data_IF_354194653652
#
_entry.id   IF_354194653652
#
_cell.length_a   1.000
_cell.length_b   1.000
_cell.length_c   1.000
_cell.angle_alpha   90.00
_cell.angle_beta   90.00
_cell.angle_gamma   90.00
#
_symmetry.space_group_name_H-M   'P 1'
#
loop_
_entity.id
_entity.type
_entity.pdbx_description
1 polymer ?
#
# COMPACT_ATOMS: atom_id res chain seq x y z
N UNK A 1 43.43 -35.21 1.75
CA UNK A 1 41.66 -35.79 1.74
C UNK A 1 41.33 -35.12 3.16
N UNK A 2 40.92 -34.31 3.03
CA UNK A 2 40.29 -33.97 4.65
C UNK A 2 38.63 -33.45 4.23
N UNK A 3 38.01 -34.30 4.96
CA UNK A 3 36.28 -34.41 4.67
C UNK A 3 35.94 -32.73 5.25
N UNK A 4 35.51 -31.89 4.77
CA UNK A 4 34.77 -31.06 5.51
C UNK A 4 33.23 -31.52 6.03
N UNK A 5 33.01 -31.47 6.97
CA UNK A 5 31.60 -31.82 7.63
C UNK A 5 30.71 -30.32 7.61
N UNK A 6 29.93 -30.71 6.28
CA UNK A 6 28.49 -29.89 6.40
C UNK A 6 27.44 -29.73 7.48
N UNK A 7 27.47 -29.58 8.56
CA UNK A 7 26.98 -29.45 9.35
C UNK A 7 26.57 -27.46 9.81
N UNK A 8 26.12 -27.38 9.01
CA UNK A 8 25.29 -26.28 8.97
C UNK A 8 24.13 -26.32 10.23
N UNK A 9 24.91 -25.14 11.30
CA UNK A 9 23.82 -24.92 12.77
C UNK A 9 22.53 -24.18 12.29
N UNK A 10 21.43 -25.28 12.35
CA UNK A 10 20.00 -24.46 11.85
C UNK A 10 20.41 -23.71 13.43
N UNK A 11 20.11 -22.32 13.14
CA UNK A 11 19.96 -21.77 14.88
C UNK A 11 18.71 -21.82 14.77
N UNK A 12 17.92 -22.16 16.16
CA UNK A 12 16.67 -22.47 16.21
C UNK A 12 16.17 -20.97 16.73
N UNK A 13 15.55 -20.49 15.70
CA UNK A 13 14.76 -19.34 15.89
C UNK A 13 13.74 -19.21 17.00
N UNK A 14 14.12 -18.20 18.08
CA UNK A 14 12.83 -18.41 19.05
C UNK A 14 12.37 -17.05 19.04
N UNK A 15 11.06 -17.28 19.02
CA UNK A 15 9.94 -15.96 19.19
C UNK A 15 10.69 -14.47 20.19
N UNK A 16 10.65 -13.64 20.10
CA UNK A 16 11.33 -12.78 20.78
C UNK A 16 10.39 -13.11 22.08
N UNK A 17 10.38 -12.59 23.92
CA UNK A 17 9.64 -12.55 24.63
C UNK A 17 8.67 -11.51 25.03
N UNK A 18 7.57 -11.67 24.80
CA UNK A 18 6.85 -10.51 24.84
C UNK A 18 5.54 -10.26 24.01
N UNK A 19 4.60 -9.20 23.82
CA UNK A 19 3.22 -9.27 23.18
C UNK A 19 3.38 -9.67 21.64
N UNK A 20 2.95 -10.82 21.54
CA UNK A 20 2.72 -11.47 19.72
C UNK A 20 1.45 -10.55 19.18
N UNK A 21 1.80 -11.19 18.07
CA UNK A 21 0.56 -10.17 17.03
C UNK A 21 -0.93 -10.40 17.25
N UNK A 22 -1.05 -11.32 17.90
CA UNK A 22 -2.53 -11.47 18.53
C UNK A 22 -3.11 -10.46 19.77
N UNK A 23 -1.87 -10.65 21.00
CA UNK A 23 -1.97 -9.19 21.65
C UNK A 23 -2.17 -7.85 21.01
N UNK A 24 -1.43 -7.71 20.27
CA UNK A 24 -1.97 -6.20 19.37
C UNK A 24 -3.11 -6.48 18.89
N UNK A 25 -3.71 -7.36 18.51
CA UNK A 25 -5.40 -7.52 17.50
C UNK A 25 -6.43 -7.18 18.84
N UNK A 26 -5.81 -7.73 19.86
CA UNK A 26 -6.89 -7.64 21.04
C UNK A 26 -7.13 -6.61 21.36
N UNK A 27 -5.56 -5.55 21.65
CA UNK A 27 -5.88 -4.45 21.84
C UNK A 27 -6.39 -3.40 21.28
N UNK A 28 -6.49 -3.68 19.88
CA UNK A 28 -7.27 -3.15 18.93
C UNK A 28 -8.92 -3.51 19.40
N UNK A 29 -8.93 -4.48 19.05
CA UNK A 29 -10.47 -5.14 19.61
C UNK A 29 -10.94 -4.57 21.17
N UNK A 30 -10.31 -4.19 21.37
CA UNK A 30 -10.80 -3.02 23.00
C UNK A 30 -11.52 -2.24 22.78
N UNK A 31 -11.01 -1.12 21.74
CA UNK A 31 -11.71 0.38 21.20
C UNK A 31 -12.26 0.11 20.15
N UNK A 32 -11.79 -0.97 19.26
CA UNK A 32 -12.51 -0.70 17.49
C UNK A 32 -13.51 -1.80 17.40
N UNK A 33 -14.88 -2.23 16.77
CA UNK A 33 -15.21 -2.96 16.44
C UNK A 33 -14.85 -3.73 15.37
N UNK A 34 -14.10 -4.49 15.27
CA UNK A 34 -13.26 -5.37 14.20
C UNK A 34 -13.72 -6.82 14.08
N UNK A 35 -13.96 -6.60 12.70
CA UNK A 35 -14.79 -8.04 12.20
C UNK A 35 -13.38 -8.66 11.66
N UNK A 36 -13.59 -10.17 11.52
CA UNK A 36 -12.14 -11.18 11.06
C UNK A 36 -11.51 -10.02 9.85
N UNK A 37 -12.00 -10.02 8.70
CA UNK A 37 -11.77 -9.31 7.67
C UNK A 37 -10.45 -8.49 7.95
N UNK A 38 -10.99 -7.30 8.92
CA UNK A 38 -10.59 -6.31 9.56
C UNK A 38 -8.95 -6.05 10.03
N UNK A 39 -9.15 -7.16 10.54
CA UNK A 39 -7.54 -7.83 11.67
C UNK A 39 -6.64 -7.67 10.81
N UNK A 40 -6.87 -8.39 9.38
CA UNK A 40 -5.83 -8.05 8.63
C UNK A 40 -5.46 -6.67 7.96
N UNK A 41 -6.12 -5.70 8.71
CA UNK A 41 -5.69 -4.58 8.75
C UNK A 41 -4.54 -4.38 10.12
N UNK A 42 -4.77 -5.02 11.22
CA UNK A 42 -3.68 -4.47 12.00
C UNK A 42 -2.15 -5.13 11.34
N UNK A 43 -2.57 -6.59 11.17
CA UNK A 43 -1.87 -7.94 10.58
C UNK A 43 -0.35 -6.60 9.59
N UNK A 44 -1.28 -5.98 8.61
CA UNK A 44 -0.96 -5.20 7.45
C UNK A 44 0.31 -4.03 7.98
N UNK A 45 -0.69 -3.24 8.92
CA UNK A 45 0.62 -2.49 9.37
C UNK A 45 1.66 -2.53 10.19
N UNK A 46 1.26 -3.83 11.21
CA UNK A 46 3.01 -4.33 11.14
C UNK A 46 3.92 -4.77 10.60
N UNK A 47 3.14 -5.55 9.50
CA UNK A 47 4.26 -6.23 8.54
C UNK A 47 4.80 -5.25 8.00
N UNK A 48 4.23 -4.33 7.52
CA UNK A 48 4.65 -3.28 6.33
C UNK A 48 5.99 -1.90 7.50
N UNK A 49 6.04 -2.15 8.35
CA UNK A 49 7.09 -1.68 9.94
C UNK A 49 7.69 -2.61 9.69
N UNK A 50 7.88 -4.26 10.16
CA UNK A 50 8.89 -4.73 10.11
C UNK A 50 9.35 -5.09 8.71
N UNK A 51 8.79 -5.33 7.93
CA UNK A 51 9.01 -5.20 6.35
C UNK A 51 10.05 -3.93 5.68
N UNK A 52 10.19 -2.85 6.18
CA UNK A 52 11.01 -1.80 6.14
C UNK A 52 11.84 -1.84 6.66
N UNK A 53 12.18 -2.50 7.96
CA UNK A 53 13.37 -2.49 9.05
C UNK A 53 14.16 -3.83 8.29
N UNK A 54 13.80 -4.67 7.34
CA UNK A 54 14.63 -5.90 6.76
C UNK A 54 15.81 -4.94 5.62
N UNK A 55 16.13 -4.23 5.50
CA UNK A 55 16.73 -3.43 4.58
C UNK A 55 16.89 -3.79 3.35
N UNK A 56 15.65 -4.15 2.85
CA UNK A 56 15.73 -4.30 1.46
C UNK A 56 14.69 -3.00 0.62
N UNK A 57 13.50 -3.18 -0.39
CA UNK A 57 13.22 -2.28 -0.86
C UNK A 57 12.70 -1.43 0.07
N UNK A 58 12.13 -0.03 -0.26
CA UNK A 58 10.98 0.75 0.85
C UNK A 58 9.62 0.02 0.22
N UNK A 59 9.34 -0.15 1.65
CA UNK A 59 7.56 -0.04 1.50
C UNK A 59 6.45 1.00 1.63
N UNK A 60 6.16 1.32 0.66
CA UNK A 60 5.37 2.54 0.86
C UNK A 60 3.97 2.12 0.65
N UNK A 61 3.03 3.14 1.31
CA UNK A 61 1.96 1.97 1.79
C UNK A 61 0.36 3.03 1.65
N UNK A 62 -0.42 2.93 0.81
CA UNK A 62 -1.74 3.66 1.52
C UNK A 62 -2.92 2.89 1.94
N UNK A 63 -2.99 3.37 2.86
CA UNK A 63 -4.44 2.79 4.01
C UNK A 63 -5.59 3.24 3.39
N UNK A 64 -6.60 2.26 2.05
CA UNK A 64 -7.58 3.27 1.34
C UNK A 64 -8.93 2.90 2.11
N UNK A 65 -10.13 4.04 3.04
CA UNK A 65 -11.11 3.68 3.21
C UNK A 65 -11.66 4.67 3.53
N UNK A 66 -13.14 4.51 3.78
CA UNK A 66 -14.17 5.50 3.87
C UNK A 66 -13.84 6.22 5.27
N UNK A 67 -14.44 7.42 5.30
CA UNK A 67 -14.18 8.41 6.61
C UNK A 67 -14.76 7.63 7.48
N UNK A 68 -14.36 7.73 9.32
CA UNK A 68 -14.89 6.84 10.32
C UNK A 68 -14.62 5.80 10.40
N UNK A 69 -14.00 4.67 9.62
CA UNK A 69 -13.74 3.19 9.37
C UNK A 69 -12.87 2.89 10.59
N UNK A 70 -12.10 3.86 11.29
CA UNK A 70 -11.10 3.21 11.64
C UNK A 70 -9.51 3.37 11.92
N UNK A 71 -8.98 3.89 10.25
CA UNK A 71 -8.13 3.92 9.73
C UNK A 71 -7.25 4.91 10.53
N UNK A 72 -7.16 5.82 11.49
CA UNK A 72 -6.87 6.85 12.36
C UNK A 72 -6.72 6.10 13.48
N UNK A 73 -7.16 5.64 14.22
CA UNK A 73 -7.00 4.81 14.98
C UNK A 73 -6.29 4.05 15.52
N UNK A 74 -6.38 2.95 13.78
CA UNK A 74 -4.97 1.80 13.48
C UNK A 74 -3.97 2.70 13.65
N UNK A 75 -3.74 3.81 13.05
CA UNK A 75 -2.35 4.20 12.88
C UNK A 75 -1.74 5.03 14.28
N UNK A 76 -2.72 5.49 15.00
CA UNK A 76 -2.83 6.09 16.69
C UNK A 76 -1.72 4.96 17.33
N UNK A 77 -2.20 3.57 16.73
CA UNK A 77 -1.17 2.53 17.99
C UNK A 77 0.55 2.80 16.85
N UNK A 78 1.24 3.50 16.21
CA UNK A 78 2.32 3.80 15.96
C UNK A 78 2.92 5.05 16.81
N UNK A 79 1.59 5.81 17.27
CA UNK A 79 1.90 6.78 17.75
C UNK A 79 2.84 7.34 19.11
N UNK A 80 3.19 6.18 19.92
CA UNK A 80 3.72 6.38 20.95
C UNK A 80 2.50 7.49 22.12
N UNK A 81 2.89 7.24 23.32
CA UNK A 81 1.81 7.76 24.54
C UNK A 81 2.17 9.09 24.30
N UNK A 82 1.66 9.93 25.13
CA UNK A 82 2.23 10.94 25.39
C UNK A 82 2.73 11.35 26.78
N UNK A 83 4.10 12.14 25.76
CA UNK A 83 5.48 12.14 26.81
C UNK A 83 6.60 11.27 26.09
N UNK A 84 6.13 10.15 25.46
CA UNK A 84 6.92 8.83 25.04
C UNK A 84 7.27 9.59 23.53
N UNK A 85 8.57 9.03 23.69
CA UNK A 85 9.04 9.32 22.15
C UNK A 85 8.33 8.28 21.17
N UNK A 86 7.32 7.13 21.31
CA UNK A 86 6.70 6.52 20.98
C UNK A 86 7.59 5.31 20.21
N UNK A 87 7.46 4.55 19.14
CA UNK A 87 8.70 4.01 18.03
C UNK A 87 9.60 4.91 17.75
N UNK A 88 11.02 4.38 18.00
CA UNK A 88 11.92 4.81 17.74
C UNK A 88 12.21 5.70 15.98
N UNK A 89 12.01 4.38 15.59
CA UNK A 89 11.82 4.68 13.93
C UNK A 89 10.75 5.04 13.48
N UNK A 90 9.41 5.80 14.08
CA UNK A 90 8.53 6.08 13.27
C UNK A 90 8.55 7.80 13.96
N UNK A 91 8.30 8.78 12.06
CA UNK A 91 7.57 10.03 11.93
C UNK A 91 6.68 10.50 12.06
N UNK A 92 5.69 10.72 13.25
CA UNK A 92 4.35 11.24 12.73
C UNK A 92 4.11 12.24 12.36
N UNK A 93 3.33 12.33 11.16
CA UNK A 93 2.45 13.92 11.03
C UNK A 93 1.22 13.92 10.55
N UNK A 94 0.57 14.86 11.50
CA UNK A 94 -0.85 14.85 10.88
C UNK A 94 -1.18 15.61 9.32
N UNK A 95 -0.33 16.29 9.27
CA UNK A 95 -0.86 16.98 7.65
C UNK A 95 0.94 17.72 7.25
N UNK A 96 0.80 18.04 6.58
CA UNK A 96 2.34 18.26 5.63
C UNK A 96 2.09 19.44 4.20
N UNK A 97 2.86 20.24 4.62
CA UNK A 97 2.87 21.27 3.51
C UNK A 97 3.70 20.44 1.89
N UNK A 98 2.99 21.49 1.30
CA UNK A 98 3.54 21.31 -0.22
C UNK A 98 5.49 21.64 -0.61
N UNK A 99 6.11 22.10 0.70
CA UNK A 99 7.52 22.70 1.14
C UNK A 99 8.25 21.60 2.07
N UNK A 100 7.01 20.76 2.83
CA UNK A 100 8.16 20.00 4.68
C UNK A 100 8.80 19.29 3.57
N UNK A 101 8.85 18.35 2.45
CA UNK A 101 10.13 17.49 2.54
C UNK A 101 11.26 17.94 2.00
N UNK A 102 11.55 19.17 1.53
CA UNK A 102 12.46 19.77 0.99
C UNK A 102 12.76 21.27 1.32
N UNK A 103 12.30 21.76 2.08
CA UNK A 103 12.12 23.31 2.47
C UNK A 103 13.98 23.51 3.23
N UNK A 104 14.53 24.18 2.28
CA UNK A 104 15.98 24.87 2.80
C UNK A 104 15.16 26.11 3.65
N UNK A 105 14.78 26.48 4.87
CA UNK A 105 14.39 27.74 5.00
C UNK A 105 16.02 28.58 6.07
N UNK A 106 16.57 29.17 5.20
CA UNK A 106 17.40 30.00 5.85
C UNK A 106 16.73 31.17 6.66
N UNK A 107 17.23 30.81 7.84
CA UNK A 107 17.05 31.96 8.78
C UNK A 107 17.65 33.21 8.54
N UNK A 108 17.35 34.89 8.61
CA UNK A 108 18.42 35.64 8.04
C UNK A 108 19.83 35.63 8.95
N UNK A 109 20.53 35.90 8.91
CA UNK A 109 22.12 35.58 9.72
C UNK A 109 22.31 34.41 10.01
N UNK A 110 21.81 33.25 9.48
CA UNK A 110 22.60 32.37 10.42
C UNK A 110 23.98 31.93 9.58
N UNK A 111 25.04 31.81 9.98
CA UNK A 111 26.52 31.06 8.86
C UNK A 111 25.98 29.79 8.52
N UNK A 112 25.93 28.98 9.06
CA UNK A 112 24.81 27.65 8.22
C UNK A 112 23.31 27.53 8.34
N UNK A 113 23.37 26.85 6.98
CA UNK A 113 21.57 26.35 7.33
C UNK A 113 21.75 25.46 8.24
N UNK A 114 20.80 25.27 8.77
CA UNK A 114 20.69 24.06 9.21
C UNK A 114 19.75 23.53 8.74
N UNK A 115 19.72 22.04 8.42
CA UNK A 115 18.89 20.93 7.22
C UNK A 115 17.34 21.31 8.19
N UNK A 116 16.36 22.10 7.63
CA UNK A 116 15.33 22.08 8.17
C UNK A 116 14.34 21.38 7.59
N UNK A 117 14.66 20.57 6.22
CA UNK A 117 14.19 19.79 5.49
C UNK A 117 13.59 18.47 6.17
N UNK A 118 12.67 17.27 5.97
CA UNK A 118 11.87 16.59 6.76
C UNK A 118 12.94 15.16 5.62
N UNK A 119 13.35 15.05 4.45
CA UNK A 119 13.93 14.18 4.27
C UNK A 119 15.37 14.18 5.05
N UNK A 120 16.15 14.75 5.08
CA UNK A 120 17.33 14.19 5.91
C UNK A 120 16.86 13.51 7.72
N UNK A 121 15.44 13.79 8.58
CA UNK A 121 15.37 13.28 9.24
C UNK A 121 14.42 11.85 9.17
N UNK A 122 13.89 11.64 7.68
CA UNK A 122 13.61 10.34 7.80
C UNK A 122 14.66 9.31 6.95
N UNK A 123 15.90 9.20 7.18
CA UNK A 123 16.86 8.35 6.80
C UNK A 123 16.61 7.14 7.53
N UNK A 124 16.56 5.81 7.48
CA UNK A 124 15.89 4.84 8.29
C UNK A 124 14.97 4.74 8.92
N UNK A 125 13.79 5.61 8.46
CA UNK A 125 12.48 5.61 9.31
C UNK A 125 11.84 5.16 8.46
N UNK A 126 9.96 5.52 9.00
CA UNK A 126 8.95 5.10 8.66
C UNK A 126 8.11 6.81 8.98
N UNK A 127 7.74 7.28 7.55
CA UNK A 127 7.28 8.22 7.80
C UNK A 127 5.56 7.79 7.59
N UNK A 128 4.77 8.17 8.55
CA UNK A 128 3.55 8.06 9.13
C UNK A 128 2.57 9.66 8.72
N UNK A 129 0.90 9.73 8.33
CA UNK A 129 0.46 10.30 7.60
C UNK A 129 -1.37 10.02 8.22
N UNK A 130 -1.36 10.76 8.95
CA UNK A 130 -2.79 10.41 9.18
C UNK A 130 -4.01 10.37 8.75
N UNK A 131 -3.66 11.28 7.87
CA UNK A 131 -4.72 11.71 6.30
C UNK A 131 -3.72 12.60 5.16
N UNK A 132 -4.05 11.51 4.38
CA UNK A 132 -3.26 12.40 3.19
C UNK A 132 -4.02 12.93 1.97
N UNK A 133 -6.01 12.78 2.23
CA UNK A 133 -6.63 13.33 1.27
C UNK A 133 -6.43 14.99 0.97
N UNK A 134 -6.77 15.18 2.15
CA UNK A 134 -6.11 17.13 1.65
C UNK A 134 -5.53 17.30 0.63
N UNK A 135 -3.81 16.70 1.20
CA UNK A 135 -2.95 17.34 0.34
C UNK A 135 -3.15 16.74 -0.97
N UNK A 136 -3.64 15.63 -2.04
CA UNK A 136 -4.22 15.19 -2.92
C UNK A 136 -5.07 16.13 -3.87
N UNK A 137 -6.23 16.68 -2.68
CA UNK A 137 -7.61 17.35 -3.14
C UNK A 137 -7.12 18.86 -3.31
N UNK A 138 -5.55 19.40 -3.22
CA UNK A 138 -4.55 20.87 -3.76
C UNK A 138 -5.11 20.99 -4.99
N UNK A 139 -5.01 22.23 -5.73
CA UNK A 139 -4.60 22.82 -6.86
C UNK A 139 -3.82 21.60 -7.71
N UNK A 140 -4.41 21.52 -8.74
CA UNK A 140 -3.75 20.65 -9.69
C UNK A 140 -1.76 20.63 -9.40
N UNK A 141 -1.25 21.99 -9.70
CA UNK A 141 0.07 22.32 -9.24
C UNK A 141 0.80 22.35 -8.38
N UNK A 142 -0.01 22.14 -7.36
CA UNK A 142 0.77 21.80 -6.03
C UNK A 142 0.67 20.59 -6.00
N UNK A 143 0.06 20.14 -6.20
CA UNK A 143 -0.48 18.33 -5.78
C UNK A 143 0.95 17.71 -6.49
N UNK A 144 1.11 18.17 -8.02
CA UNK A 144 1.82 17.64 -9.02
C UNK A 144 3.38 17.99 -8.28
N UNK A 145 3.64 19.31 -7.56
CA UNK A 145 4.72 18.82 -6.90
C UNK A 145 4.99 18.21 -5.83
N UNK A 146 4.16 18.16 -5.26
CA UNK A 146 4.52 17.32 -4.00
C UNK A 146 4.82 15.85 -4.16
N UNK A 147 3.50 15.25 -5.45
CA UNK A 147 3.89 14.00 -6.07
C UNK A 147 5.08 13.71 -6.52
N UNK A 148 5.74 14.65 -7.78
CA UNK A 148 7.24 14.75 -7.52
C UNK A 148 8.00 14.83 -6.72
N UNK A 149 7.75 15.13 -5.74
CA UNK A 149 9.31 15.57 -4.67
C UNK A 149 8.64 14.24 -4.09
N UNK A 150 7.61 13.39 -3.64
CA UNK A 150 8.26 11.98 -2.91
C UNK A 150 8.70 11.08 -4.22
N UNK A 151 8.16 11.02 -5.70
CA UNK A 151 9.02 9.96 -6.41
C UNK A 151 10.12 10.39 -6.40
N UNK A 152 10.68 11.96 -6.18
CA UNK A 152 12.42 11.86 -6.24
C UNK A 152 12.94 11.17 -4.33
N UNK A 153 12.04 11.30 -3.90
CA UNK A 153 12.60 10.62 -2.41
C UNK A 153 12.19 9.71 -1.87
N UNK A 154 11.32 8.80 -3.08
CA UNK A 154 11.34 7.30 -2.96
C UNK A 154 12.81 6.35 -3.72
N UNK A 155 13.38 7.09 -4.70
CA UNK A 155 14.14 6.88 -5.17
C UNK A 155 15.54 7.40 -4.64
N UNK A 156 15.37 7.67 -2.98
CA UNK A 156 16.82 7.74 -2.04
C UNK A 156 17.71 9.20 -2.14
N UNK A 157 17.62 9.84 -3.38
CA UNK A 157 18.51 10.94 -3.69
C UNK A 157 17.53 11.74 -3.89
N UNK A 158 18.01 13.01 -3.42
CA UNK A 158 17.34 13.90 -3.60
C UNK A 158 18.56 15.39 -3.82
N UNK A 159 18.34 15.77 -4.75
CA UNK A 159 19.26 17.33 -5.52
C UNK A 159 18.44 18.17 -5.57
N UNK A 160 18.12 19.36 -5.29
CA UNK A 160 17.92 20.38 -5.51
C UNK A 160 18.94 21.87 -5.50
N UNK A 161 19.26 22.79 -6.55
CA UNK A 161 19.22 23.39 -6.41
C UNK A 161 18.60 25.36 -6.29
N UNK A 162 18.96 25.87 -5.28
CA UNK A 162 18.07 26.70 -4.48
C UNK A 162 18.41 28.15 -5.43
N UNK A 163 17.87 29.36 -6.02
CA UNK A 163 18.22 29.94 -6.86
C UNK A 163 19.68 30.85 -6.70
N UNK A 164 19.65 31.31 -4.99
CA UNK A 164 20.68 31.52 -4.11
C UNK A 164 22.39 31.24 -4.15
N UNK A 165 21.79 29.76 -4.06
CA UNK A 165 23.42 28.93 -3.48
C UNK A 165 24.07 28.55 -4.88
N UNK A 166 24.87 28.28 -4.53
CA UNK A 166 26.69 28.02 -5.76
C UNK A 166 26.54 26.64 -5.74
N UNK A 167 26.44 26.23 -4.84
CA UNK A 167 26.26 24.27 -4.41
C UNK A 167 24.99 23.73 -4.83
N UNK A 168 24.77 22.41 -5.39
CA UNK A 168 23.93 21.47 -5.41
C UNK A 168 24.07 20.76 -4.26
N UNK A 169 22.99 21.36 -3.04
CA UNK A 169 22.67 20.36 -1.90
C UNK A 169 21.68 18.80 -2.46
N UNK A 170 22.92 18.01 -2.36
CA UNK A 170 22.20 16.50 -2.18
C UNK A 170 22.42 15.56 -1.01
N UNK A 171 21.05 14.96 -0.97
CA UNK A 171 20.20 14.34 0.11
C UNK A 171 20.11 12.67 -0.18
N UNK A 172 20.85 12.38 0.87
CA UNK A 172 20.37 10.74 0.97
C UNK A 172 19.37 9.94 2.09
N UNK A 173 18.35 9.81 1.27
CA UNK A 173 17.23 8.96 2.43
C UNK A 173 16.19 8.47 1.96
N UNK A 174 16.53 6.98 2.30
CA UNK A 174 15.94 5.63 2.61
C UNK A 174 14.85 6.06 3.63
N UNK A 175 14.03 5.59 3.78
CA UNK A 175 12.45 5.63 4.47
C UNK A 175 11.13 4.68 4.33
N UNK A 176 10.38 4.48 4.62
CA UNK A 176 9.58 4.16 4.51
C UNK A 176 7.80 4.71 4.67
N UNK A 177 7.04 4.69 4.35
CA UNK A 177 5.74 5.43 4.06
C UNK A 177 4.25 5.16 4.55
N UNK A 178 3.87 5.31 5.50
CA UNK A 178 2.19 5.07 5.10
C UNK A 178 1.52 5.96 5.66
N UNK A 179 0.24 5.98 4.97
CA UNK A 179 -0.68 6.97 4.46
C UNK A 179 -1.92 6.82 4.72
N UNK A 180 -2.73 7.07 5.72
CA UNK A 180 -4.20 7.08 5.50
C UNK A 180 -5.01 7.98 4.25
N UNK A 181 -5.85 7.65 3.28
CA UNK A 181 -6.64 8.41 2.40
C UNK A 181 -7.95 7.55 2.20
N UNK A 182 -8.37 8.18 1.87
CA UNK A 182 -10.28 8.06 1.48
C UNK A 182 -10.25 7.28 0.22
N UNK A 183 -11.06 6.82 -0.53
CA UNK A 183 -11.14 5.88 -1.53
C UNK A 183 -11.31 7.53 -2.93
N UNK A 184 -11.36 8.79 -2.51
CA UNK A 184 -10.92 9.75 -3.10
C UNK A 184 -9.78 9.88 -4.08
N UNK A 185 -8.57 9.17 -3.12
CA UNK A 185 -7.67 8.88 -4.55
C UNK A 185 -7.90 8.00 -4.99
N UNK A 186 -8.56 7.32 -5.65
CA UNK A 186 -9.16 6.98 -6.75
C UNK A 186 -9.30 7.82 -8.25
N UNK A 187 -9.49 8.67 -7.99
CA UNK A 187 -9.76 9.88 -9.09
C UNK A 187 -8.07 10.60 -9.42
N UNK A 188 -7.46 10.06 -8.64
CA UNK A 188 -6.14 10.88 -9.50
C UNK A 188 -5.07 9.45 -9.56
N UNK A 189 -5.87 8.66 -10.19
CA UNK A 189 -4.97 7.51 -10.73
C UNK A 189 -3.98 7.63 -11.59
N UNK A 190 -4.39 8.47 -12.75
CA UNK A 190 -3.68 8.97 -13.75
C UNK A 190 -2.65 9.81 -13.33
N UNK A 191 -2.76 10.59 -12.43
CA UNK A 191 -1.30 11.87 -12.30
C UNK A 191 -0.87 11.21 -11.07
N UNK A 192 -0.93 10.01 -10.42
CA UNK A 192 -0.44 8.98 -9.45
C UNK A 192 0.88 8.05 -10.65
N UNK A 193 0.00 7.67 -11.93
CA UNK A 193 0.57 6.79 -12.48
C UNK A 193 1.77 7.78 -13.87
N UNK A 194 0.91 8.58 -13.77
CA UNK A 194 1.94 9.87 -15.03
C UNK A 194 3.38 9.84 -14.10
N UNK A 195 3.60 10.02 -12.71
CA UNK A 195 4.93 10.14 -11.82
C UNK A 195 5.02 8.95 -11.84
N UNK A 196 4.95 7.49 -11.64
CA UNK A 196 5.18 6.46 -11.61
C UNK A 196 4.80 5.88 -10.27
N UNK A 197 3.71 5.24 -9.91
CA UNK A 197 2.81 4.55 -8.93
C UNK A 197 4.32 3.42 -7.83
N UNK A 198 4.25 4.19 -6.95
CA UNK A 198 5.17 3.86 -6.22
C UNK A 198 4.89 3.31 -4.25
N UNK A 199 3.81 3.37 -4.57
CA UNK A 199 3.02 2.68 -3.25
C UNK A 199 2.18 1.48 -3.22
N UNK A 200 1.87 0.39 -2.60
CA UNK A 200 0.97 -0.64 -2.61
C UNK A 200 -0.19 0.21 -1.99
N UNK A 201 -1.13 -0.52 -1.67
CA UNK A 201 -2.15 0.43 -1.22
C UNK A 201 -2.85 -1.15 -0.56
N UNK A 202 -3.55 -1.10 0.38
CA UNK A 202 -4.94 -1.72 1.03
C UNK A 202 -6.10 -0.88 1.05
N UNK A 203 -7.48 -1.61 1.15
CA UNK A 203 -8.78 -1.43 1.13
C UNK A 203 -9.08 -2.04 2.41
N UNK A 204 -9.72 -0.78 3.31
CA UNK A 204 -10.17 -0.76 4.51
C UNK A 204 -11.78 -2.01 4.08
N UNK A 205 -11.80 -2.94 4.54
CA UNK A 205 -12.69 -3.84 4.15
C UNK A 205 -14.52 -3.50 5.01
N UNK A 206 -15.34 -3.66 3.91
CA UNK A 206 -16.70 -3.41 4.33
C UNK A 206 -17.22 -3.62 5.63
N UNK A 207 -17.77 -3.12 6.71
CA UNK A 207 -18.70 -3.92 7.92
C UNK A 207 -19.82 -4.54 7.61
N UNK A 208 -20.17 -5.57 7.76
CA UNK A 208 -20.86 -6.21 7.56
C UNK A 208 -22.09 -5.85 8.70
N UNK A 209 -21.85 -5.41 9.67
CA UNK A 209 -22.46 -5.31 11.01
C UNK A 209 -22.28 -3.37 11.35
N UNK A 210 -22.84 -2.67 10.34
CA UNK A 210 -22.49 -1.40 10.65
C UNK A 210 -23.04 -0.65 12.23
N UNK A 211 -24.29 -1.29 12.91
CA UNK A 211 -24.85 -1.24 13.94
C UNK A 211 -24.13 -1.52 15.50
N UNK A 212 -23.72 -2.38 15.00
CA UNK A 212 -22.46 -3.18 15.90
C UNK A 212 -21.40 -1.88 15.95
N UNK A 213 -20.65 -1.50 14.93
CA UNK A 213 -19.79 -0.15 14.81
C UNK A 213 -20.33 0.98 15.55
N UNK A 214 -21.71 1.36 15.35
CA UNK A 214 -22.19 1.94 15.75
C UNK A 214 -21.97 2.10 17.36
N UNK A 215 -23.04 1.23 17.85
CA UNK A 215 -23.30 0.81 19.11
C UNK A 215 -21.56 1.20 19.71
N UNK A 216 -20.67 0.14 19.21
CA UNK A 216 -19.17 0.34 19.64
C UNK A 216 -18.62 1.68 19.92
N UNK A 217 -19.06 2.53 18.83
CA UNK A 217 -18.05 3.54 18.84
C UNK A 217 -19.14 4.69 19.77
N UNK A 218 -20.58 4.56 20.12
CA UNK A 218 -20.98 5.44 20.89
C UNK A 218 -20.76 5.19 21.95
N UNK A 219 -20.45 4.16 22.42
CA UNK A 219 -19.95 3.30 24.53
C UNK A 219 -18.62 3.83 24.30
N UNK A 220 -18.03 3.95 23.24
CA UNK A 220 -16.44 4.53 23.28
C UNK A 220 -16.37 5.79 23.56
N UNK A 221 -17.43 6.56 23.12
CA UNK A 221 -17.74 8.33 23.42
C UNK A 221 -17.72 8.64 25.49
N UNK A 222 -18.23 8.02 25.84
CA UNK A 222 -17.37 8.00 27.20
C UNK A 222 -16.13 7.93 27.77
N UNK A 223 -15.28 7.28 27.05
CA UNK A 223 -14.06 6.46 27.09
C UNK A 223 -13.08 7.60 27.42
N UNK A 224 -12.35 7.29 28.22
CA UNK A 224 -11.16 8.94 28.34
C UNK A 224 -10.17 8.87 26.90
N UNK A 225 -9.73 9.84 26.96
CA UNK A 225 -8.32 9.21 25.92
C UNK A 225 -6.98 8.91 26.50
N UNK A 226 -7.01 8.46 27.77
CA UNK A 226 -6.01 7.53 27.94
C UNK A 226 -6.31 6.05 27.60
N UNK A 227 -7.48 5.76 27.50
CA UNK A 227 -8.44 4.24 26.70
C UNK A 227 -7.63 4.07 25.53
N UNK A 228 -7.61 5.43 24.68
CA UNK A 228 -7.01 5.16 23.62
C UNK A 228 -5.35 5.17 23.53
N UNK A 229 -4.64 5.07 24.52
CA UNK A 229 -3.21 4.78 24.89
C UNK A 229 -3.41 3.40 25.66
N UNK A 230 -4.33 2.58 25.63
CA UNK A 230 -3.72 1.28 25.57
C UNK A 230 -3.40 0.34 24.28
N UNK A 231 -4.07 1.14 23.19
CA UNK A 231 -3.45 0.32 22.00
C UNK A 231 -1.76 0.45 21.86
N UNK A 232 -1.24 1.66 22.02
CA UNK A 232 -0.05 2.09 21.96
C UNK A 232 1.30 1.52 22.74
N UNK A 233 0.69 0.95 23.51
CA UNK A 233 1.79 0.17 24.66
C UNK A 233 2.17 -1.00 23.59
N UNK A 234 1.17 -2.17 23.73
CA UNK A 234 1.21 -3.10 22.71
C UNK A 234 2.01 -3.05 21.75
N UNK A 235 1.59 -2.47 20.90
CA UNK A 235 2.16 -1.85 19.34
C UNK A 235 3.41 -1.75 20.09
N UNK A 236 3.95 -0.45 20.37
CA UNK A 236 5.73 0.04 20.57
C UNK A 236 6.21 -1.68 21.44
N UNK A 237 5.39 -1.96 22.28
CA UNK A 237 6.48 -3.62 22.97
C UNK A 237 6.45 -4.39 22.11
N UNK A 238 5.59 -4.32 21.01
CA UNK A 238 5.61 -5.82 19.74
C UNK A 238 6.31 -5.35 19.07
N UNK A 239 6.69 -4.04 18.24
CA UNK A 239 7.69 -3.71 17.10
C UNK A 239 9.07 -3.74 18.19
N UNK A 240 9.49 -2.91 19.54
CA UNK A 240 10.50 -3.13 19.71
C UNK A 240 10.95 -4.20 20.18
N UNK A 241 10.77 -5.39 20.34
CA UNK A 241 11.05 -6.68 20.34
C UNK A 241 11.42 -7.68 18.98
N UNK A 242 11.08 -6.64 18.15
CA UNK A 242 11.64 -7.39 16.65
C UNK A 242 12.24 -6.25 15.77
N UNK A 243 13.75 -6.64 16.13
CA UNK A 243 14.68 -5.30 16.06
C UNK A 243 14.20 -5.89 14.07
N UNK A 244 14.63 -4.70 13.73
CA UNK A 244 15.30 -5.25 11.91
C UNK A 244 16.49 -6.32 11.98
N UNK A 245 16.09 -7.20 10.67
CA UNK A 245 17.04 -7.98 10.30
C UNK A 245 17.25 -8.02 9.02
N UNK A 246 18.55 -8.54 8.53
CA UNK A 246 18.39 -8.79 6.88
C UNK A 246 17.40 -9.41 6.23
N UNK A 247 17.03 -8.93 5.16
CA UNK A 247 15.83 -9.27 4.09
C UNK A 247 16.31 -10.53 3.85
N UNK A 248 17.56 -11.46 3.51
CA UNK A 248 18.49 -12.52 3.05
C UNK A 248 18.10 -13.70 4.93
N UNK A 249 18.23 -13.11 5.89
CA UNK A 249 17.60 -14.09 7.08
C UNK A 249 16.10 -14.55 6.99
N UNK A 250 15.40 -13.91 6.45
CA UNK A 250 13.61 -14.43 5.92
C UNK A 250 13.62 -15.06 5.05
N UNK A 251 13.27 -16.54 4.76
CA UNK A 251 13.38 -17.08 3.79
C UNK A 251 12.14 -17.41 3.07
N UNK A 252 12.04 -16.96 1.49
CA UNK A 252 11.04 -17.14 0.64
C UNK A 252 11.69 -18.84 -0.31
N UNK A 253 10.45 -19.58 -0.73
CA UNK A 253 10.40 -21.14 -1.36
C UNK A 253 10.73 -20.59 -2.70
N UNK A 254 11.63 -21.20 -3.29
CA UNK A 254 11.54 -20.53 -5.32
C UNK A 254 9.57 -20.52 -5.47
N UNK A 255 8.76 -21.69 -5.07
CA UNK A 255 7.41 -21.34 -5.36
C UNK A 255 6.85 -20.69 -5.20
N UNK A 256 6.90 -19.66 -3.84
CA UNK A 256 6.46 -18.67 -3.81
C UNK A 256 6.61 -17.62 -3.39
N UNK A 257 8.03 -17.71 -4.17
CA UNK A 257 8.36 -16.35 -4.88
C UNK A 257 8.05 -16.33 -6.34
N UNK A 258 8.07 -17.12 -6.90
CA UNK A 258 6.85 -17.29 -7.99
C UNK A 258 5.88 -16.73 -8.36
N UNK A 259 4.80 -17.44 -7.48
CA UNK A 259 3.74 -16.75 -7.04
C UNK A 259 3.25 -15.15 -6.57
N UNK A 260 4.69 -14.81 -5.90
CA UNK A 260 4.86 -13.63 -5.48
C UNK A 260 4.58 -12.56 -6.66
N UNK A 261 6.11 -12.91 -7.92
CA UNK A 261 6.15 -12.52 -8.97
C UNK A 261 4.70 -11.87 -9.81
N UNK A 262 4.10 -13.19 -9.84
CA UNK A 262 3.16 -13.52 -11.01
C UNK A 262 1.83 -12.28 -10.15
N UNK A 263 1.81 -12.33 -8.74
CA UNK A 263 1.09 -11.42 -8.38
C UNK A 263 1.65 -9.73 -8.69
N UNK A 264 2.69 -9.74 -8.78
CA UNK A 264 3.25 -8.35 -9.34
C UNK A 264 3.29 -8.37 -10.45
N UNK A 265 3.27 -8.91 -11.29
CA UNK A 265 3.49 -8.76 -13.07
C UNK A 265 1.96 -8.68 -13.00
N UNK A 266 1.11 -9.31 -12.67
CA UNK A 266 -0.56 -9.10 -12.64
C UNK A 266 -1.09 -7.81 -11.98
N UNK A 267 -0.40 -7.50 -11.03
CA UNK A 267 -0.88 -5.72 -10.33
C UNK A 267 -0.41 -5.15 -11.13
N UNK A 268 0.55 -4.70 -12.13
CA UNK A 268 1.66 -3.89 -12.49
C UNK A 268 0.60 -3.53 -13.89
N UNK A 269 0.64 -4.32 -14.20
CA UNK A 269 -0.36 -4.45 -15.53
C UNK A 269 -1.69 -3.84 -15.09
N UNK A 270 -2.58 -4.95 -14.60
CA UNK A 270 -3.80 -4.35 -14.39
C UNK A 270 -3.80 -2.90 -13.31
N UNK A 271 -2.95 -2.26 -12.82
CA UNK A 271 -2.92 -1.05 -12.57
C UNK A 271 -2.52 0.15 -13.63
N UNK A 272 -2.23 -0.48 -15.02
CA UNK A 272 -2.21 0.60 -15.37
C UNK A 272 -3.43 1.63 -15.81
N UNK A 273 -2.89 2.57 -16.33
CA UNK A 273 -3.71 3.10 -16.95
C UNK A 273 -3.83 3.78 -18.71
N UNK A 274 -4.45 4.03 -18.88
CA UNK A 274 -4.81 4.77 -20.87
C UNK A 274 -5.01 6.31 -20.45
N UNK A 275 -3.74 6.80 -20.86
CA UNK A 275 -4.02 8.63 -20.70
C UNK A 275 -4.88 9.12 -21.78
N UNK A 276 -5.60 9.73 -21.52
CA UNK A 276 -6.85 10.59 -22.44
C UNK A 276 -6.88 11.65 -22.47
N UNK A 277 -7.30 12.29 -22.88
CA UNK A 277 -7.93 13.84 -23.40
C UNK A 277 -8.93 14.16 -23.85
N UNK A 278 -9.64 14.87 -22.50
CA UNK A 278 -11.11 15.49 -22.82
C UNK A 278 -11.23 16.65 -23.96
N UNK A 279 -12.12 15.71 -25.25
CA UNK A 279 -12.47 17.07 -26.00
C UNK A 279 -13.34 17.99 -25.16
N UNK A 280 -13.63 19.11 -25.79
CA UNK A 280 -14.56 20.57 -26.13
C UNK A 280 -16.23 19.79 -25.81
N UNK A 281 -16.28 18.43 -26.77
CA UNK A 281 -17.63 18.02 -26.66
C UNK A 281 -17.80 16.74 -25.97
N UNK A 282 -16.68 16.42 -24.73
CA UNK A 282 -17.26 15.62 -23.63
C UNK A 282 -16.47 14.48 -24.32
N UNK A 283 -16.01 14.00 -25.49
CA UNK A 283 -15.23 12.97 -25.93
C UNK A 283 -13.74 12.75 -25.08
N UNK A 284 -13.48 11.11 -25.12
CA UNK A 284 -12.42 11.55 -24.27
C UNK A 284 -11.47 10.57 -25.59
N UNK A 285 -10.66 11.21 -25.85
CA UNK A 285 -9.53 10.74 -27.08
C UNK A 285 -8.35 10.00 -26.27
N UNK A 286 -8.41 8.55 -27.24
CA UNK A 286 -6.76 8.18 -26.56
C UNK A 286 -5.42 8.96 -26.61
N UNK A 287 -4.69 9.01 -25.90
CA UNK A 287 -3.49 10.29 -26.52
C UNK A 287 -2.84 9.47 -26.93
N UNK A 288 -1.89 8.39 -26.46
CA UNK A 288 -1.22 7.40 -27.38
C UNK A 288 -1.29 5.56 -26.94
N UNK A 289 -0.74 5.18 -27.24
CA UNK A 289 -0.50 3.73 -27.58
C UNK A 289 -0.34 3.72 -25.86
N UNK A 290 -1.03 3.00 -24.68
CA UNK A 290 -0.63 2.81 -23.84
C UNK A 290 0.85 2.14 -23.70
N UNK A 291 1.40 2.08 -22.62
CA UNK A 291 3.10 1.43 -22.04
C UNK A 291 2.55 0.86 -20.89
N UNK A 292 1.95 -0.29 -20.76
CA UNK A 292 1.61 -0.24 -18.98
C UNK A 292 2.68 -0.73 -18.04
N UNK A 293 3.19 -0.48 -16.54
CA UNK A 293 3.90 -0.85 -15.98
C UNK A 293 4.87 -2.21 -15.97
N UNK A 294 5.70 -1.76 -15.86
CA UNK A 294 7.19 -3.44 -15.39
C UNK A 294 7.01 -3.58 -13.96
N UNK A 295 6.97 -4.35 -13.71
CA UNK A 295 6.50 -5.21 -12.20
C UNK A 295 7.81 -4.86 -11.60
N UNK A 296 9.33 -4.87 -11.75
CA UNK A 296 10.30 -5.03 -10.80
C UNK A 296 9.84 -4.24 -9.66
N UNK A 297 9.52 -3.03 -9.70
CA UNK A 297 9.46 -2.55 -8.37
C UNK A 297 8.64 -3.23 -7.13
N UNK A 298 7.30 -3.08 -7.73
CA UNK A 298 6.41 -3.78 -7.02
C UNK A 298 6.54 -5.17 -6.72
N UNK A 299 7.38 -6.33 -7.53
CA UNK A 299 7.68 -7.12 -6.95
C UNK A 299 8.65 -7.42 -5.84
N UNK A 300 9.39 -6.31 -5.93
CA UNK A 300 10.27 -6.19 -4.38
C UNK A 300 10.06 -5.54 -3.57
N UNK A 301 8.72 -5.05 -3.83
CA UNK A 301 7.81 -4.37 -2.71
C UNK A 301 6.88 -5.79 -2.18
N UNK A 302 6.32 -6.28 -2.54
CA UNK A 302 5.58 -7.75 -2.35
C UNK A 302 6.55 -8.37 -1.67
N UNK A 303 7.43 -8.60 -2.03
CA UNK A 303 8.53 -9.64 -1.38
C UNK A 303 8.92 -8.71 -0.06
N UNK A 304 9.60 -7.54 0.41
CA UNK A 304 9.02 -6.89 1.42
C UNK A 304 8.49 -7.20 2.31
N UNK A 305 6.83 -7.57 1.89
CA UNK A 305 6.15 -7.29 2.76
C UNK A 305 5.56 -8.80 2.84
N UNK A 306 5.57 -9.97 2.16
CA UNK A 306 5.58 -11.13 2.47
C UNK A 306 6.45 -11.34 3.55
N UNK A 307 8.11 -11.07 3.53
CA UNK A 307 8.75 -10.83 4.31
C UNK A 307 8.80 -10.38 5.94
N UNK A 308 7.92 -9.39 5.85
CA UNK A 308 7.41 -8.21 7.07
C UNK A 308 6.34 -8.86 7.56
N UNK A 309 5.43 -10.10 6.58
CA UNK A 309 4.10 -10.88 7.32
C UNK A 309 4.90 -12.11 7.99
N UNK A 310 5.99 -12.95 7.65
CA UNK A 310 6.69 -13.78 8.10
C UNK A 310 6.74 -13.44 9.64
N UNK A 311 7.34 -12.46 9.82
CA UNK A 311 8.17 -11.55 11.08
C UNK A 311 7.54 -11.44 12.24
N UNK A 312 6.73 -10.56 12.00
CA UNK A 312 5.10 -10.44 12.04
C UNK A 312 4.53 -11.42 13.14
N UNK A 313 4.99 -12.58 12.02
CA UNK A 313 3.88 -13.67 12.94
C UNK A 313 5.01 -14.72 13.62
N UNK A 314 6.18 -14.25 13.99
CA UNK A 314 7.12 -14.72 14.43
C UNK A 314 7.71 -16.09 13.56
N UNK A 315 7.98 -15.70 12.61
CA UNK A 315 8.61 -16.84 11.29
C UNK A 315 9.75 -15.77 11.09
N UNK A 316 10.88 -16.69 10.47
CA UNK A 316 11.60 -16.25 9.63
C UNK A 316 11.92 -16.94 7.87
N UNK A 317 10.60 -17.47 7.96
CA UNK A 317 10.54 -18.23 6.29
C UNK A 317 8.79 -17.88 6.47
N UNK A 318 8.57 -17.40 4.80
CA UNK A 318 7.19 -17.13 4.24
C UNK A 318 6.33 -18.50 4.07
N UNK A 319 5.60 -18.50 3.97
CA UNK A 319 4.68 -19.70 4.03
C UNK A 319 3.17 -19.32 3.19
N UNK A 320 2.41 -20.32 2.62
CA UNK A 320 1.33 -20.10 1.84
C UNK A 320 0.12 -18.92 2.09
N UNK A 321 0.09 -19.34 3.71
CA UNK A 321 -1.22 -18.37 4.19
C UNK A 321 -0.35 -16.85 4.65
N UNK A 322 0.70 -16.58 4.40
CA UNK A 322 1.40 -15.26 4.46
C UNK A 322 0.41 -14.39 2.49
N UNK A 323 0.90 -15.33 1.98
CA UNK A 323 0.11 -15.00 0.38
C UNK A 323 -1.22 -13.90 0.37
N UNK A 324 -2.00 -14.41 1.26
CA UNK A 324 -3.10 -14.23 1.31
C UNK A 324 -3.47 -12.95 1.55
N UNK A 325 -2.35 -12.09 2.64
CA UNK A 325 -2.87 -10.89 3.11
C UNK A 325 -2.18 -10.29 1.76
N UNK A 326 -0.59 -10.65 0.92
CA UNK A 326 -0.07 -9.62 -0.04
C UNK A 326 -1.35 -10.03 -1.47
N UNK A 327 -2.35 -10.92 -1.54
CA UNK A 327 -3.44 -10.51 -2.55
C UNK A 327 -4.24 -9.68 -2.49
N UNK A 328 -4.29 -9.66 -0.93
CA UNK A 328 -5.07 -8.46 -0.71
C UNK A 328 -5.01 -7.53 -0.94
N UNK A 329 -3.19 -6.75 -0.65
CA UNK A 329 -2.81 -5.32 -0.88
C UNK A 329 -2.21 -5.51 -2.58
N UNK A 330 -2.39 -6.70 -3.83
CA UNK A 330 -2.25 -6.05 -5.10
C UNK A 330 -3.68 -5.93 -5.30
N UNK A 331 -4.83 -6.70 -5.19
CA UNK A 331 -6.50 -6.14 -4.82
C UNK A 331 -6.47 -4.92 -4.80
N UNK A 332 -5.74 -4.47 -3.54
CA UNK A 332 -6.00 -3.31 -3.27
C UNK A 332 -5.23 -2.09 -4.06
N UNK A 333 -4.42 -2.45 -4.31
CA UNK A 333 -3.76 -1.38 -5.58
C UNK A 333 -4.39 -1.40 -6.90
N UNK A 334 -5.92 -1.56 -7.37
CA UNK A 334 -6.79 -1.60 -7.65
C UNK A 334 -8.19 -0.51 -7.47
N UNK A 335 -8.69 0.14 -7.98
CA UNK A 335 -9.95 0.87 -7.85
C UNK A 335 -10.95 -0.16 -7.88
N UNK A 336 -12.13 0.05 -6.60
CA UNK A 336 -12.75 -1.09 -6.01
C UNK A 336 -13.54 -1.17 -7.61
N UNK A 337 -13.98 -0.57 -8.57
CA UNK A 337 -14.57 -1.12 -9.88
C UNK A 337 -14.08 -1.55 -10.78
N UNK A 338 -12.62 -1.19 -10.83
CA UNK A 338 -11.77 -2.64 -11.42
C UNK A 338 -11.62 -3.66 -11.25
N UNK A 339 -11.94 -3.69 -9.97
CA UNK A 339 -11.67 -5.48 -9.40
C UNK A 339 -13.13 -6.19 -9.23
N UNK A 340 -14.24 -5.11 -9.29
CA UNK A 340 -15.72 -5.61 -9.40
C UNK A 340 -16.06 -6.01 -10.89
N UNK A 341 -15.20 -5.57 -11.48
CA UNK A 341 -15.19 -5.92 -13.28
C UNK A 341 -14.69 -7.15 -13.11
N UNK A 342 -13.33 -7.03 -13.09
CA UNK A 342 -12.82 -8.38 -13.43
C UNK A 342 -12.86 -9.33 -12.82
N UNK A 343 -12.95 -9.72 -11.73
CA UNK A 343 -14.01 -10.40 -10.64
C UNK A 343 -15.57 -11.19 -11.48
N UNK A 344 -15.78 -10.10 -11.88
CA UNK A 344 -17.34 -10.71 -12.64
C UNK A 344 -17.15 -11.27 -13.97
N UNK A 345 -15.80 -10.86 -14.48
CA UNK A 345 -15.08 -11.48 -16.17
C UNK A 345 -14.87 -12.74 -15.68
N UNK A 346 -14.11 -12.82 -14.49
CA UNK A 346 -13.50 -14.42 -14.22
C UNK A 346 -14.48 -15.49 -14.00
N UNK A 347 -15.51 -14.81 -12.75
CA UNK A 347 -16.85 -15.71 -12.62
C UNK A 347 -17.47 -15.79 -13.64
N UNK A 348 -17.54 -14.94 -15.18
CA UNK A 348 -18.42 -15.89 -16.17
C UNK A 348 -17.58 -16.23 -17.10
N UNK A 349 -16.17 -16.55 -17.37
CA UNK A 349 -15.62 -16.14 -18.46
C UNK A 349 -15.41 -15.40 -19.07
N UNK A 350 -16.88 -14.89 -19.66
CA UNK A 350 -16.76 -13.70 -20.63
C UNK A 350 -18.32 -13.01 -20.20
N UNK A 351 -18.02 -11.92 -20.47
CA UNK A 351 -19.01 -10.90 -20.31
C UNK A 351 -19.25 -9.49 -21.14
N UNK A 352 -20.10 -9.47 -21.17
CA UNK A 352 -21.11 -8.53 -22.49
C UNK A 352 -20.76 -6.93 -21.53
N UNK A 353 -20.57 -5.85 -21.85
CA UNK A 353 -20.86 -4.46 -21.06
C UNK A 353 -22.16 -4.60 -20.76
N UNK A 354 -23.28 -4.85 -21.23
CA UNK A 354 -24.42 -5.21 -21.06
C UNK A 354 -24.59 -5.52 -19.75
N UNK A 355 -24.37 -7.23 -19.11
CA UNK A 355 -24.04 -7.71 -18.53
C UNK A 355 -23.36 -6.91 -17.35
N UNK A 356 -22.14 -6.62 -17.51
CA UNK A 356 -21.56 -5.63 -16.76
C UNK A 356 -22.21 -4.90 -16.14
N UNK A 357 -22.99 -3.99 -17.02
CA UNK A 357 -23.81 -2.74 -16.15
C UNK A 357 -25.01 -3.23 -15.77
N UNK A 358 -25.82 -4.62 -15.74
CA UNK A 358 -26.49 -5.23 -14.76
C UNK A 358 -26.02 -5.65 -13.53
N UNK A 359 -24.50 -6.74 -13.50
CA UNK A 359 -23.99 -6.50 -12.50
C UNK A 359 -23.49 -5.95 -11.31
N UNK A 360 -23.24 -4.24 -12.02
CA UNK A 360 -22.70 -3.52 -11.34
C UNK A 360 -23.14 -2.38 -11.41
N UNK A 361 -23.35 -1.54 -10.31
CA UNK A 361 -24.23 -0.49 -10.41
C UNK A 361 -23.14 0.84 -11.77
N UNK A 362 -22.77 0.70 -11.73
CA UNK A 362 -21.80 1.34 -12.92
C UNK A 362 -22.66 1.65 -14.49
N UNK A 363 -22.24 3.01 -14.31
CA UNK A 363 -22.53 3.97 -15.99
C UNK A 363 -22.23 2.41 -17.27
N UNK A 364 -23.17 2.17 -18.08
CA UNK A 364 -22.92 1.69 -19.47
C UNK A 364 -21.51 2.44 -20.08
N UNK A 365 -21.75 3.54 -19.89
CA UNK A 365 -20.55 4.49 -20.74
C UNK A 365 -18.79 4.26 -20.06
N UNK A 366 -18.97 4.26 -19.07
CA UNK A 366 -17.95 4.01 -17.84
C UNK A 366 -17.42 2.51 -18.59
N UNK A 367 -18.12 1.41 -18.23
CA UNK A 367 -18.07 -0.02 -18.36
C UNK A 367 -17.06 -0.14 -19.66
N UNK A 368 -18.04 0.61 -20.69
CA UNK A 368 -17.34 0.26 -22.42
C UNK A 368 -15.94 0.64 -22.20
N UNK A 369 -15.79 1.79 -21.89
CA UNK A 369 -14.71 2.86 -21.37
C UNK A 369 -13.09 1.71 -20.57
N UNK A 370 -13.61 1.16 -19.72
CA UNK A 370 -12.76 0.49 -18.61
C UNK A 370 -12.93 -0.78 -19.08
N UNK A 371 -13.20 -1.43 -19.82
CA UNK A 371 -12.93 -2.84 -20.23
C UNK A 371 -12.02 -2.70 -21.82
N UNK A 372 -12.50 -1.29 -22.43
CA UNK A 372 -11.50 -0.57 -23.84
C UNK A 372 -10.29 -0.94 -23.01
N UNK A 373 -10.22 0.12 -22.34
CA UNK A 373 -8.72 0.46 -21.72
C UNK A 373 -7.97 -0.97 -21.22
N UNK A 374 -8.66 -2.26 -20.49
CA UNK A 374 -8.11 -3.44 -20.38
C UNK A 374 -7.77 -4.31 -21.60
N UNK A 375 -8.52 -4.27 -22.68
CA UNK A 375 -8.39 -4.79 -24.09
C UNK A 375 -6.88 -3.75 -24.65
N UNK A 376 -7.16 -2.55 -24.39
CA UNK A 376 -5.60 -1.90 -24.94
C UNK A 376 -4.40 -2.31 -24.03
N UNK A 377 -4.91 -2.70 -22.84
CA UNK A 377 -3.89 -2.59 -21.92
C UNK A 377 -3.40 -4.32 -22.15
N UNK A 378 -4.40 -4.95 -23.30
CA UNK A 378 -3.35 -6.53 -23.18
C UNK A 378 -4.13 -7.87 -22.44
N UNK A 379 -4.99 -7.49 -20.96
CA UNK A 379 -5.49 -8.01 -20.62
C UNK A 379 -6.89 -8.51 -20.88
N UNK A 380 -7.79 -7.67 -21.68
CA UNK A 380 -8.86 -8.51 -21.84
C UNK A 380 -8.79 -8.69 -23.41
N UNK A 381 -9.41 -10.03 -24.04
CA UNK A 381 -9.61 -9.64 -25.73
C UNK A 381 -11.32 -9.77 -25.88
N UNK A 382 -11.40 -8.88 -27.04
CA UNK A 382 -13.03 -8.64 -27.43
C UNK A 382 -13.18 -9.58 -28.64
N UNK A 383 -14.00 -10.48 -28.19
CA UNK A 383 -14.82 -11.20 -29.20
C UNK A 383 -16.35 -10.78 -29.60
N UNK A 384 -16.21 -10.84 -31.32
CA UNK A 384 -17.92 -10.97 -31.48
C UNK A 384 -18.40 -11.87 -31.59
N UNK A 385 -19.76 -12.00 -30.60
CA UNK A 385 -20.37 -13.14 -31.08
C UNK A 385 -21.95 -12.92 -31.40
N UNK A 386 -22.26 -12.85 -32.80
CA UNK A 386 -23.57 -12.59 -33.60
C UNK A 386 -23.23 -10.72 -33.48
N UNK A 387 -23.79 -9.95 -32.83
CA UNK A 387 -24.06 -8.49 -32.61
C UNK A 387 -23.90 -8.08 -31.67
N UNK A 388 -23.33 -8.63 -30.78
CA UNK A 388 -22.41 -8.72 -29.33
C UNK A 388 -21.20 -8.55 -28.81
N UNK A 389 -20.38 -7.75 -28.27
CA UNK A 389 -19.28 -7.78 -28.43
C UNK A 389 -19.29 -8.44 -26.64
N UNK A 390 -18.16 -9.37 -26.50
CA UNK A 390 -17.67 -10.44 -25.39
C UNK A 390 -16.46 -10.06 -24.55
N UNK A 391 -15.80 -9.85 -23.81
CA UNK A 391 -14.83 -9.81 -23.40
C UNK A 391 -14.24 -10.45 -22.53
N UNK A 392 -13.31 -11.87 -22.52
CA UNK A 392 -12.42 -12.58 -21.50
C UNK A 392 -11.13 -12.60 -21.49
N UNK A 393 -10.21 -12.69 -20.05
CA UNK A 393 -9.29 -12.53 -20.39
C UNK A 393 -8.20 -13.43 -21.22
N UNK A 394 -7.02 -12.50 -21.74
CA UNK A 394 -6.46 -13.86 -22.46
C UNK A 394 -5.88 -14.76 -21.69
N UNK A 395 -5.39 -15.63 -22.26
CA UNK A 395 -5.27 -16.71 -21.44
C UNK A 395 -4.16 -16.97 -20.63
N UNK A 396 -3.18 -15.99 -20.70
CA UNK A 396 -1.47 -15.94 -20.25
C UNK A 396 -2.22 -15.14 -18.64
N UNK A 397 -2.96 -14.43 -18.52
CA UNK A 397 -3.54 -13.40 -17.74
C UNK A 397 -4.51 -14.37 -16.73
N UNK A 398 -4.87 -15.11 -17.18
CA UNK A 398 -6.27 -16.05 -16.72
C UNK A 398 -5.57 -16.88 -16.08
N UNK A 399 -3.59 -17.48 -16.30
CA UNK A 399 -3.46 -18.41 -16.20
C UNK A 399 -3.20 -17.95 -14.78
N UNK A 400 -2.45 -16.79 -15.16
CA UNK A 400 -1.79 -15.65 -13.62
C UNK A 400 -2.80 -15.98 -12.59
N UNK A 401 -3.94 -15.37 -12.60
CA UNK A 401 -5.45 -15.41 -12.05
C UNK A 401 -5.20 -16.66 -11.15
N UNK A 402 -5.19 -17.82 -11.39
CA UNK A 402 -5.91 -19.15 -11.39
C UNK A 402 -4.95 -19.57 -10.69
N UNK A 403 -3.31 -19.80 -11.07
CA UNK A 403 -2.11 -20.33 -10.57
C UNK A 403 -2.16 -19.36 -9.25
N UNK A 404 -2.56 -18.08 -9.09
CA UNK A 404 -2.10 -17.00 -7.93
C UNK A 404 -3.21 -17.21 -6.69
N UNK A 405 -4.13 -17.60 -7.33
CA UNK A 405 -5.78 -17.60 -6.42
C UNK A 405 -6.20 -16.24 -6.48
N UNK A 406 -5.88 -15.42 -7.89
CA UNK A 406 -6.40 -14.02 -7.36
C UNK A 406 -7.27 -13.05 -6.82
N UNK A 407 -8.73 -14.11 -7.41
CA UNK A 407 -9.92 -13.70 -6.50
C UNK A 407 -10.48 -14.80 -5.52
N UNK A 408 -9.47 -15.79 -5.28
CA UNK A 408 -9.78 -16.32 -3.56
C UNK A 408 -10.18 -15.48 -2.51
N UNK A 409 -11.06 -15.19 -2.12
CA UNK A 409 -11.62 -14.63 -1.07
C UNK A 409 -10.91 -14.63 0.55
N UNK A 410 -10.49 -16.72 0.13
CA UNK A 410 -9.81 -17.25 1.16
C UNK A 410 -10.40 -16.74 3.01
N UNK A 411 -11.32 -16.14 3.26
CA UNK A 411 -12.20 -16.36 4.54
C UNK A 411 -13.09 -17.13 4.59
N UNK A 412 -12.33 -18.40 4.96
CA UNK A 412 -13.27 -19.51 5.76
C UNK A 412 -13.57 -18.91 7.19
#
# INVERSE_FOLDING_TARGET
>A
MSQVSEEGAQTVWTPPPGPNLQDVRDAYRELLYLEKAHLAMIDYVMALVLGQRLQGENVWSYIIGPPSCGKGVLLDGLRGERGDKGVDDIVWLSQMSDAALVSGYKKPGAKKSPDYGLLPKLNGKILVIKELTPLLTTMPQSRDKILGQFRDAYDQFFAKKHGNETDISGYYSKFGFIAAVTPEIDRFRSAMQALGERCLAIRWPPYGNLRALARKAALANDTPLADKQKIMKPVKTFLEKRPGCLSRDVVISPELLDKIIDLGMLTARLRSTVARKDSAFGEQTVLYRPEPEVSPRLVKQLVALAKGIAVSRDRHYVIEDDLWLVRQVTRGCLTKRTLQLLDTIHGTKAATVKYLHAATDDSYSTLARDVGDLVMLGVLRKTRVAKENYYSFIDEYLKLIDDTGYFDDGIE
#
